data_IF_687242446468
#
_entry.id   IF_687242446468
#
_cell.length_a   1.000
_cell.length_b   1.000
_cell.length_c   1.000
_cell.angle_alpha   90.00
_cell.angle_beta   90.00
_cell.angle_gamma   90.00
#
_symmetry.space_group_name_H-M   'P 1'
#
loop_
_entity.id
_entity.type
_entity.pdbx_description
1 polymer ?
#
# COMPACT_ATOMS: atom_id res chain seq x y z
N UNK A 1 -14.75 -12.48 -6.09
CA UNK A 1 -13.43 -13.47 -6.26
C UNK A 1 -13.04 -12.86 -4.65
N UNK A 2 -12.45 -13.13 -3.99
CA UNK A 2 -11.90 -12.36 -2.48
C UNK A 2 -11.28 -11.21 -2.58
N UNK A 3 -11.63 -10.21 -2.67
CA UNK A 3 -10.88 -9.03 -2.26
C UNK A 3 -9.89 -9.40 -1.14
N UNK A 4 -9.03 -10.57 -0.73
CA UNK A 4 -8.10 -10.99 0.36
C UNK A 4 -7.33 -9.93 0.47
N UNK A 5 -7.20 -8.80 1.08
CA UNK A 5 -5.80 -7.61 1.22
C UNK A 5 -4.71 -8.41 1.87
N UNK A 6 -3.80 -9.23 1.55
CA UNK A 6 -2.65 -9.19 2.60
C UNK A 6 -1.99 -8.31 2.55
N UNK A 7 -1.81 -7.63 4.31
CA UNK A 7 -0.62 -6.86 5.03
C UNK A 7 0.66 -7.31 4.88
N UNK A 8 1.71 -7.08 3.67
CA UNK A 8 2.98 -7.31 3.39
C UNK A 8 4.19 -6.20 4.59
N UNK A 9 3.68 -4.96 4.64
CA UNK A 9 4.40 -4.11 5.36
C UNK A 9 4.07 -2.95 5.98
N UNK A 10 4.63 -2.75 7.18
CA UNK A 10 4.37 -2.32 7.89
C UNK A 10 5.11 -1.10 8.18
N UNK A 11 5.28 0.93 8.19
CA UNK A 11 6.36 1.03 8.90
C UNK A 11 5.49 2.65 9.29
N UNK A 12 6.89 3.67 9.74
CA UNK A 12 6.44 4.79 10.21
C UNK A 12 6.90 5.99 9.61
N UNK A 13 6.29 7.05 9.03
CA UNK A 13 6.86 7.77 8.30
C UNK A 13 6.33 9.51 8.56
N UNK A 14 7.20 10.64 8.53
CA UNK A 14 7.05 11.84 8.95
C UNK A 14 5.69 11.52 10.21
N UNK A 15 5.69 10.98 10.86
CA UNK A 15 4.76 11.24 12.34
C UNK A 15 3.76 10.19 11.72
N UNK A 16 3.36 9.25 10.80
CA UNK A 16 2.49 8.67 10.59
C UNK A 16 2.98 6.97 10.30
N UNK A 17 1.93 6.36 10.46
CA UNK A 17 1.98 5.15 10.51
C UNK A 17 1.25 4.29 9.69
N UNK A 18 1.97 3.64 8.14
CA UNK A 18 1.38 2.83 7.17
C UNK A 18 1.63 1.51 7.06
N UNK A 19 -0.01 1.29 6.74
CA UNK A 19 0.32 -0.64 6.56
C UNK A 19 0.11 -0.71 4.77
N UNK A 20 0.79 -1.31 4.38
CA UNK A 20 0.83 -1.54 3.26
C UNK A 20 0.26 -2.95 3.24
N UNK A 21 -1.31 -2.85 2.13
CA UNK A 21 -1.78 -4.44 2.19
C UNK A 21 -1.57 -4.58 0.32
N UNK A 22 -1.79 -5.72 -0.50
CA UNK A 22 -1.54 -6.41 -1.43
C UNK A 22 -2.67 -6.97 -1.84
N UNK A 23 -3.58 -6.85 -2.50
CA UNK A 23 -4.24 -8.03 -3.48
C UNK A 23 -3.96 -9.14 -4.54
N UNK A 24 -4.84 -10.50 -5.00
CA UNK A 24 -3.83 -11.14 -5.65
C UNK A 24 -3.71 -10.70 -7.56
N UNK A 25 -4.36 -9.35 -7.41
CA UNK A 25 -4.42 -8.45 -8.56
C UNK A 25 -3.09 -7.54 -8.91
N UNK A 26 -2.66 -7.27 -7.72
CA UNK A 26 -1.57 -6.41 -7.06
C UNK A 26 -1.71 -5.04 -7.51
N UNK A 27 -3.33 -4.74 -7.04
CA UNK A 27 -3.44 -3.78 -6.35
C UNK A 27 -2.86 -3.28 -4.82
N UNK A 28 -2.38 -2.20 -4.45
CA UNK A 28 -1.52 -1.74 -3.04
C UNK A 28 -2.85 -1.03 -2.67
N UNK A 29 -3.37 -1.72 -1.09
CA UNK A 29 -4.11 -0.98 -0.17
C UNK A 29 -3.06 -0.40 0.80
N UNK A 30 -3.36 0.90 1.36
CA UNK A 30 -2.80 1.70 2.44
C UNK A 30 -3.65 2.40 3.11
N UNK A 31 -3.25 2.18 4.32
CA UNK A 31 -3.87 2.60 5.34
C UNK A 31 -2.99 3.18 6.06
N UNK A 32 -3.69 4.09 6.82
CA UNK A 32 -2.77 5.43 7.52
C UNK A 32 -3.50 5.50 8.94
N UNK A 33 -2.22 5.73 9.77
CA UNK A 33 -2.34 5.46 11.49
C UNK A 33 -3.77 4.50 11.58
N UNK A 34 -4.88 4.97 12.59
CA UNK A 34 -6.08 4.26 12.53
C UNK A 34 -7.04 4.34 11.55
N UNK A 35 -6.85 4.72 10.51
CA UNK A 35 -7.97 4.95 9.42
C UNK A 35 -8.10 3.80 9.09
N UNK A 36 -9.90 3.36 9.07
CA UNK A 36 -10.42 2.55 8.59
C UNK A 36 -10.51 2.20 6.79
N UNK A 37 -10.37 3.15 6.44
CA UNK A 37 -9.97 3.69 4.73
C UNK A 37 -8.85 3.43 4.29
N UNK A 38 -8.95 2.47 3.34
CA UNK A 38 -7.47 2.02 2.00
C UNK A 38 -7.70 3.27 1.84
N UNK A 39 -6.88 4.02 1.30
CA UNK A 39 -6.18 4.48 -0.06
C UNK A 39 -5.60 3.70 -0.82
N UNK A 40 -5.85 3.57 -2.53
CA UNK A 40 -5.54 2.37 -3.37
C UNK A 40 -4.92 3.12 -4.51
N UNK A 41 -3.51 2.46 -4.76
CA UNK A 41 -2.41 2.66 -5.63
C UNK A 41 -1.76 1.48 -6.63
N UNK A 42 -0.75 1.80 -7.11
CA UNK A 42 -0.11 0.75 -8.03
C UNK A 42 1.52 0.77 -7.62
N UNK A 43 1.61 -0.33 -7.44
CA UNK A 43 3.33 -0.82 -6.73
C UNK A 43 3.83 -0.67 -8.22
N UNK A 44 5.45 0.49 -7.80
CA UNK A 44 6.14 0.33 -8.99
C UNK A 44 7.51 0.32 -8.17
N UNK A 45 8.29 -0.16 -8.65
CA UNK A 45 9.89 0.16 -7.86
C UNK A 45 10.00 1.06 -7.22
N UNK A 46 10.78 0.74 -5.93
CA UNK A 46 10.51 1.97 -4.70
C UNK A 46 9.54 3.22 -4.78
N UNK A 47 8.63 2.92 -5.40
CA UNK A 47 7.42 4.03 -4.91
C UNK A 47 6.08 3.26 -5.32
N UNK A 48 4.43 3.76 -4.20
CA UNK A 48 3.24 3.28 -4.63
C UNK A 48 2.91 4.89 -5.60
N UNK A 49 2.31 4.40 -6.78
CA UNK A 49 1.79 5.73 -6.95
C UNK A 49 -0.09 5.85 -6.64
N UNK A 50 -0.56 7.02 -6.61
CA UNK A 50 -1.21 7.16 -5.63
C UNK A 50 -2.28 7.85 -6.51
N UNK A 51 -3.33 7.48 -7.99
CA UNK A 51 -4.31 8.53 -8.51
C UNK A 51 -4.69 9.53 -8.03
N UNK A 52 -6.05 8.52 -7.12
CA UNK A 52 -6.78 9.47 -6.40
C UNK A 52 -5.94 10.44 -5.02
N UNK A 53 -4.81 10.45 -5.32
CA UNK A 53 -3.81 11.44 -4.06
C UNK A 53 -4.37 10.44 -2.63
N UNK A 54 -3.19 10.94 -1.94
CA UNK A 54 -3.32 10.44 -0.58
C UNK A 54 -3.40 12.32 0.05
N UNK A 55 -4.37 12.80 1.04
CA UNK A 55 -4.23 13.71 1.86
C UNK A 55 -3.06 13.59 2.86
N UNK A 56 -2.26 14.32 3.15
CA UNK A 56 -1.66 13.86 4.63
C UNK A 56 -1.16 15.35 4.84
N UNK A 57 -1.65 15.92 6.30
CA UNK A 57 -0.83 16.77 7.09
C UNK A 57 -1.38 18.18 6.15
N UNK A 58 -2.51 17.93 5.01
CA UNK A 58 -2.79 19.21 3.98
C UNK A 58 -2.52 19.39 2.38
N UNK A 59 -1.14 18.50 2.59
CA UNK A 59 -0.61 18.11 1.61
C UNK A 59 -1.04 16.52 0.89
N UNK A 60 -1.41 17.18 -1.08
CA UNK A 60 -1.57 16.23 -1.48
C UNK A 60 -0.24 15.47 -1.80
N UNK A 61 -0.44 14.06 -1.62
CA UNK A 61 0.48 13.38 -1.90
C UNK A 61 -0.40 12.59 -3.33
N UNK A 62 0.60 12.13 -4.62
CA UNK A 62 0.46 11.38 -5.39
C UNK A 62 1.52 10.12 -5.83
N UNK A 63 2.57 10.13 -4.96
CA UNK A 63 3.23 8.98 -4.49
C UNK A 63 3.80 9.24 -3.14
N UNK A 64 3.46 7.79 -3.07
CA UNK A 64 4.49 7.27 -1.66
C UNK A 64 5.77 6.12 -2.02
N UNK A 65 6.75 7.12 -1.57
CA UNK A 65 7.98 6.28 -1.05
C UNK A 65 8.15 5.07 -0.65
N UNK A 66 8.55 4.17 -1.19
CA UNK A 66 9.15 2.87 -0.12
C UNK A 66 10.11 1.56 -0.02
N UNK A 67 10.37 1.31 0.34
CA UNK A 67 11.75 0.46 0.39
C UNK A 67 11.28 -1.09 0.95
N UNK A 68 9.98 -1.89 0.64
CA UNK A 68 9.34 -2.84 0.65
C UNK A 68 8.81 -3.52 -0.61
N UNK A 69 9.45 -2.80 -1.57
CA UNK A 69 9.43 -3.79 -3.23
C UNK A 69 9.21 -5.04 -2.95
N UNK A 70 10.37 -5.81 -2.52
CA UNK A 70 10.05 -7.44 -1.87
C UNK A 70 9.08 -8.34 -1.66
N UNK A 71 8.42 -7.49 -0.60
CA UNK A 71 7.39 -7.70 0.40
C UNK A 71 6.27 -7.91 -0.41
N UNK A 72 6.01 -6.61 -1.47
CA UNK A 72 4.74 -6.52 -2.35
C UNK A 72 4.91 -7.63 -3.54
N UNK A 73 5.98 -7.78 -4.27
CA UNK A 73 5.90 -9.45 -4.69
C UNK A 73 5.78 -10.40 -4.66
N UNK A 74 6.32 -10.76 -2.90
CA UNK A 74 6.08 -12.11 -2.47
C UNK A 74 4.58 -12.12 -1.72
N UNK A 75 3.86 -11.07 -1.46
CA UNK A 75 2.61 -10.97 -0.95
C UNK A 75 1.62 -11.07 -2.40
N UNK A 76 1.40 -10.55 -3.37
CA UNK A 76 1.01 -11.03 -4.45
C UNK A 76 1.29 -12.45 -5.28
N UNK A 77 2.37 -12.82 -4.84
CA UNK A 77 2.83 -14.38 -5.79
C UNK A 77 2.24 -15.02 -4.29
N UNK A 78 2.15 -15.31 -3.70
CA UNK A 78 1.60 -15.95 -2.39
C UNK A 78 -0.10 -16.02 -2.25
N UNK A 79 -0.49 -14.78 -2.81
CA UNK A 79 -1.97 -14.73 -3.06
C UNK A 79 -2.92 -15.17 -4.54
N UNK A 80 -1.93 -15.51 -5.70
CA UNK A 80 -2.10 -15.78 -6.62
C UNK A 80 -2.05 -17.26 -6.75
N UNK A 81 -1.37 -17.98 -5.53
CA UNK A 81 -1.51 -19.78 -5.27
C UNK A 81 -1.92 -20.07 -4.62
N UNK A 82 -2.98 -19.22 -3.95
CA UNK A 82 -4.15 -20.29 -2.99
C UNK A 82 -5.18 -19.79 -4.09
#
# INVERSE_FOLDING_TARGET
MNDEVKIVNEFDRDGHHFKIGVNADGQVSIYIDDETKAHHGYHFPGIIQIPKGLELDGKLMLQLPIDCDAAIDQGIQELKQK
#
